data_IF_388281038655
#
_entry.id   IF_388281038655
#
_cell.length_a   1.000
_cell.length_b   1.000
_cell.length_c   1.000
_cell.angle_alpha   90.00
_cell.angle_beta   90.00
_cell.angle_gamma   90.00
#
_symmetry.space_group_name_H-M   'P 1'
#
loop_
_entity.id
_entity.type
_entity.pdbx_description
1 polymer ?
#
# COMPACT_ATOMS: atom_id res chain seq x y z
N UNK A 1 -1.83 -24.43 0.73
CA UNK A 1 -0.60 -23.47 0.13
C UNK A 1 -0.43 -22.67 0.81
N UNK A 2 1.19 -22.49 0.74
CA UNK A 2 1.92 -21.93 1.51
C UNK A 2 1.98 -20.54 1.01
N UNK A 3 1.53 -19.43 2.05
CA UNK A 3 1.88 -18.11 1.60
C UNK A 3 2.91 -17.69 1.92
N UNK A 4 3.74 -16.49 0.44
CA UNK A 4 5.24 -15.75 0.87
C UNK A 4 4.83 -15.29 1.70
N UNK A 5 5.49 -14.20 2.79
CA UNK A 5 6.08 -13.43 3.62
C UNK A 5 7.60 -12.73 3.05
N UNK A 6 7.16 -12.04 2.99
CA UNK A 6 8.62 -10.95 2.87
C UNK A 6 8.92 -10.03 3.58
N UNK A 7 9.87 -9.73 4.48
CA UNK A 7 9.74 -8.82 5.18
C UNK A 7 10.27 -7.51 4.67
N UNK A 8 10.13 -6.66 4.73
CA UNK A 8 10.72 -5.11 4.83
C UNK A 8 10.97 -4.31 6.38
N UNK A 9 12.15 -4.05 6.70
CA UNK A 9 12.19 -3.36 7.92
C UNK A 9 11.66 -3.87 8.74
N UNK A 10 10.79 -4.60 9.28
CA UNK A 10 10.01 -5.65 10.17
C UNK A 10 8.58 -5.65 9.89
N UNK A 11 8.09 -4.97 8.92
CA UNK A 11 6.68 -5.35 8.09
C UNK A 11 6.53 -6.30 7.49
N UNK A 12 6.13 -7.16 7.73
CA UNK A 12 5.34 -8.11 7.00
C UNK A 12 4.64 -8.19 6.04
N UNK A 13 4.95 -8.41 4.41
CA UNK A 13 4.03 -7.98 3.39
C UNK A 13 3.43 -9.40 2.58
N UNK A 14 2.12 -9.54 3.09
CA UNK A 14 1.31 -10.51 2.43
C UNK A 14 0.99 -10.17 0.89
N UNK A 15 1.62 -11.33 0.01
CA UNK A 15 1.50 -11.85 -1.45
C UNK A 15 0.27 -12.86 -1.92
N UNK A 16 -0.60 -12.89 -2.70
CA UNK A 16 -1.16 -13.52 -3.29
C UNK A 16 -0.36 -14.83 -3.86
N UNK A 17 -1.31 -16.53 -3.62
CA UNK A 17 -0.75 -17.46 -4.80
C UNK A 17 0.31 -17.10 -6.08
N UNK A 18 -0.54 -16.05 -6.82
CA UNK A 18 -0.37 -15.88 -8.20
C UNK A 18 1.19 -14.17 -8.07
N UNK A 19 1.13 -13.95 -7.14
CA UNK A 19 2.32 -12.71 -6.94
C UNK A 19 2.14 -11.48 -6.65
N UNK A 20 0.54 -11.35 -6.70
CA UNK A 20 -0.15 -9.64 -6.04
C UNK A 20 0.49 -9.16 -4.65
N UNK A 21 0.58 -8.11 -4.37
CA UNK A 21 1.08 -7.61 -3.28
C UNK A 21 -0.05 -7.07 -2.56
N UNK A 22 -0.33 -7.33 -1.30
CA UNK A 22 -1.79 -6.38 -0.56
C UNK A 22 -0.82 -5.18 0.15
N UNK A 23 -1.49 -4.31 -0.96
CA UNK A 23 -1.38 -3.17 -0.65
C UNK A 23 -1.14 -2.31 0.22
N UNK A 24 -2.08 -2.52 0.88
CA UNK A 24 -2.02 -2.22 3.08
C UNK A 24 -0.91 -2.44 3.47
N UNK A 25 -0.25 -3.89 3.06
CA UNK A 25 1.03 -4.13 3.77
C UNK A 25 2.52 -3.45 3.29
N UNK A 26 2.29 -3.09 1.88
CA UNK A 26 3.44 -2.73 0.76
C UNK A 26 3.48 -1.07 1.90
N UNK A 27 2.18 -0.34 1.69
CA UNK A 27 1.98 1.29 2.22
C UNK A 27 2.48 1.32 3.48
N UNK A 28 2.22 0.60 4.51
CA UNK A 28 2.73 0.50 5.58
C UNK A 28 4.23 -0.26 5.72
N UNK A 29 5.01 -0.55 5.12
CA UNK A 29 6.15 -0.79 5.11
C UNK A 29 6.95 0.02 4.79
N UNK A 30 6.40 0.73 3.76
CA UNK A 30 7.03 1.78 3.33
C UNK A 30 6.94 2.86 3.96
N UNK A 31 5.95 3.30 4.36
CA UNK A 31 5.58 4.80 5.61
C UNK A 31 5.98 4.51 6.82
N UNK A 32 7.10 3.98 7.03
CA UNK A 32 7.06 3.12 8.57
C UNK A 32 6.48 3.44 9.79
N UNK A 33 5.42 2.95 9.63
CA UNK A 33 4.09 2.84 10.53
C UNK A 33 3.26 4.25 10.68
N UNK A 34 3.48 5.14 9.82
CA UNK A 34 1.86 6.14 9.33
C UNK A 34 1.06 5.36 9.31
N UNK A 35 -0.58 5.60 9.52
CA UNK A 35 -1.46 4.76 9.58
C UNK A 35 -1.87 4.39 8.06
N UNK A 36 -1.44 3.51 7.62
CA UNK A 36 -1.62 3.24 6.00
C UNK A 36 -3.19 3.03 5.66
N UNK A 37 -3.86 2.89 6.67
CA UNK A 37 -5.12 2.79 6.29
C UNK A 37 -5.67 4.43 5.87
N UNK A 38 -5.60 5.83 6.70
CA UNK A 38 -5.15 6.89 6.46
C UNK A 38 -4.62 7.71 5.04
N UNK A 39 -3.49 7.30 4.76
CA UNK A 39 -2.75 6.84 3.23
C UNK A 39 -3.19 6.64 2.54
N UNK A 40 -4.39 5.18 2.57
CA UNK A 40 -4.96 4.57 1.04
C UNK A 40 -5.89 5.35 1.05
N UNK A 41 -6.42 5.82 2.07
CA UNK A 41 -8.24 6.44 1.83
C UNK A 41 -7.35 7.72 1.79
N UNK A 42 -6.30 8.54 1.55
CA UNK A 42 -6.02 9.94 0.58
C UNK A 42 -5.50 9.70 -0.30
N UNK A 43 -4.82 8.51 -0.72
CA UNK A 43 -4.51 8.30 -2.20
C UNK A 43 -5.92 8.03 -2.92
N UNK A 44 -6.43 7.24 -2.07
CA UNK A 44 -8.00 6.73 -3.09
C UNK A 44 -9.07 7.77 -3.17
N UNK A 45 -8.94 8.79 -2.73
CA UNK A 45 -9.57 10.01 -2.83
C UNK A 45 -9.00 10.84 -3.70
N UNK A 46 -8.13 10.98 -3.66
CA UNK A 46 -7.38 11.87 -5.09
C UNK A 46 -7.04 11.25 -6.38
N UNK A 47 -7.09 9.81 -6.14
CA UNK A 47 -6.59 8.76 -7.33
C UNK A 47 -7.88 7.56 -7.16
N UNK A 48 -9.13 7.76 -7.51
CA UNK A 48 -10.42 6.56 -7.49
C UNK A 48 -10.14 6.26 -8.25
N UNK A 49 -9.08 6.27 -9.60
CA UNK A 49 -8.64 5.47 -10.32
C UNK A 49 -7.77 3.88 -9.53
N UNK A 50 -7.05 4.30 -8.92
CA UNK A 50 -6.10 3.15 -8.40
C UNK A 50 -7.32 1.92 -7.63
N UNK A 51 -8.31 2.28 -7.16
CA UNK A 51 -9.34 1.67 -6.66
C UNK A 51 -10.10 0.46 -7.92
N UNK A 52 -10.21 1.40 -9.06
CA UNK A 52 -10.71 0.08 -9.80
C UNK A 52 -9.27 -0.61 -10.80
N UNK A 53 -8.11 -0.17 -10.55
CA UNK A 53 -6.91 -0.78 -10.65
C UNK A 53 -6.47 -2.27 -9.93
N UNK A 54 -6.80 -2.39 -8.34
CA UNK A 54 -7.05 -2.86 -7.64
C UNK A 54 -7.99 -4.54 -7.55
N UNK A 55 -7.15 -6.11 -7.33
CA UNK A 55 -7.78 -6.66 -7.25
C UNK A 55 -8.24 -6.90 -5.93
N UNK A 56 -9.11 -7.77 -5.34
CA UNK A 56 -9.38 -8.05 -4.24
C UNK A 56 -9.46 -8.97 -3.98
N UNK A 57 -8.15 -9.39 -2.74
CA UNK A 57 -7.97 -11.19 -2.57
C UNK A 57 -8.27 -11.01 -0.53
N UNK A 58 -8.90 -12.04 -0.33
CA UNK A 58 -9.46 -12.49 0.83
C UNK A 58 -8.35 -13.51 1.60
N UNK A 59 -7.53 -13.08 2.37
CA UNK A 59 -6.11 -14.28 3.07
C UNK A 59 -7.30 -14.52 3.97
N UNK A 60 -6.52 -15.37 4.33
CA UNK A 60 -6.76 -16.78 5.52
C UNK A 60 -7.30 -15.70 7.09
N UNK A 61 -8.37 -15.87 7.69
CA UNK A 61 -8.74 -14.87 8.94
C UNK A 61 -8.64 -13.36 8.48
N UNK A 62 -8.54 -12.96 7.64
CA UNK A 62 -8.57 -11.20 7.52
C UNK A 62 -10.01 -10.51 6.64
N UNK A 63 -9.48 -9.37 6.67
CA UNK A 63 -11.20 -8.71 5.87
C UNK A 63 -10.24 -8.86 4.48
N UNK A 64 -11.17 -8.81 3.35
CA UNK A 64 -11.10 -8.90 1.76
C UNK A 64 -10.09 -7.25 1.85
N UNK A 65 -8.55 -7.80 1.25
CA UNK A 65 -7.46 -6.83 0.96
C UNK A 65 -7.61 -6.37 -0.40
N UNK A 66 -7.36 -4.95 -0.88
CA UNK A 66 -6.59 -4.51 -2.07
C UNK A 66 -5.21 -5.25 -1.83
N UNK A 67 -5.26 -6.05 -3.61
CA UNK A 67 -3.69 -6.62 -3.71
C UNK A 67 -3.91 -5.88 -5.56
N UNK A 68 -2.51 -5.84 -5.95
CA UNK A 68 -2.10 -5.06 -6.95
C UNK A 68 -0.36 -6.47 -7.30
N UNK A 69 -0.87 -6.58 -8.62
CA UNK A 69 0.93 -6.63 -9.06
C UNK A 69 1.56 -6.11 -9.67
N UNK A 70 2.41 -6.17 -10.75
CA UNK A 70 3.77 -5.46 -10.37
C UNK A 70 3.57 -3.57 -11.21
N UNK A 71 1.98 -3.94 -12.39
CA UNK A 71 1.78 -2.90 -12.84
C UNK A 71 1.20 -1.54 -12.33
N UNK A 72 0.55 -2.18 -11.36
CA UNK A 72 -0.59 -1.56 -10.60
C UNK A 72 -0.06 -0.92 -9.17
N UNK A 73 1.04 -2.00 -8.78
CA UNK A 73 2.08 -1.62 -7.39
C UNK A 73 2.55 0.18 -8.25
N UNK A 74 3.75 -0.20 -9.66
CA UNK A 74 4.35 0.40 -9.33
C UNK A 74 3.82 2.34 -10.04
N UNK A 75 2.69 2.21 -10.13
CA UNK A 75 1.85 3.37 -10.28
C UNK A 75 1.03 4.05 -8.75
N UNK A 76 0.90 2.97 -8.01
CA UNK A 76 0.52 3.41 -6.74
C UNK A 76 1.57 3.46 -5.89
N UNK A 77 2.89 3.31 -6.13
CA UNK A 77 3.91 3.71 -5.45
C UNK A 77 4.53 4.68 -6.06
N UNK A 78 4.27 4.95 -7.03
CA UNK A 78 4.74 6.81 -7.41
C UNK A 78 4.05 7.39 -6.77
N UNK A 79 2.29 7.31 -6.52
CA UNK A 79 1.43 8.25 -5.95
C UNK A 79 1.78 8.23 -4.10
N UNK A 80 2.57 7.20 -3.95
CA UNK A 80 2.66 7.57 -2.25
C UNK A 80 3.74 7.93 -2.19
N UNK A 81 4.71 7.88 -3.25
CA UNK A 81 5.95 8.82 -2.88
C UNK A 81 5.87 10.16 -2.87
N UNK A 82 4.84 10.58 -3.81
CA UNK A 82 4.83 11.98 -4.23
C UNK A 82 3.96 11.99 -2.71
N UNK A 83 2.95 11.65 -2.18
CA UNK A 83 2.24 11.70 -1.41
C UNK A 83 3.03 11.98 0.05
N UNK A 84 3.89 10.94 0.22
CA UNK A 84 4.83 11.41 1.37
C UNK A 84 6.05 12.45 1.53
N UNK A 85 6.31 12.76 0.33
CA UNK A 85 7.13 13.90 -0.39
C UNK A 85 6.46 15.12 0.45
N UNK A 86 5.01 15.00 -0.52
CA UNK A 86 4.42 16.46 0.43
C UNK A 86 4.14 16.83 1.74
N UNK A 87 3.64 15.31 2.05
CA UNK A 87 3.38 15.45 3.79
C UNK A 87 5.04 16.21 4.56
N UNK A 88 5.86 15.30 4.13
CA UNK A 88 7.11 15.73 4.72
C UNK A 88 7.62 17.18 4.58
N UNK A 89 7.42 17.96 3.43
CA UNK A 89 7.38 19.45 3.16
C UNK A 89 6.59 20.20 3.74
N UNK A 90 5.20 20.10 4.16
CA UNK A 90 3.96 20.36 4.80
C UNK A 90 4.75 20.37 6.27
N UNK A 91 5.15 19.72 7.19
CA UNK A 91 6.22 19.48 8.20
C UNK A 91 7.13 20.66 8.17
N UNK A 92 7.91 20.77 7.15
CA UNK A 92 9.27 21.23 7.05
C UNK A 92 8.53 22.87 7.44
N UNK A 93 7.84 23.30 6.57
CA UNK A 93 7.09 24.78 6.57
C UNK A 93 6.03 25.31 7.59
N UNK A 94 6.25 24.45 8.85
CA UNK A 94 5.85 24.84 9.93
C UNK A 94 6.50 25.09 11.50
N UNK A 95 8.03 25.17 10.93
CA UNK A 95 9.20 25.36 11.86
C UNK A 95 9.62 26.67 11.73
#
# INVERSE_FOLDING_TARGET
MDTINLALDQHPIRFTPDGKVAVMDAIRALSDLTDSGRIWHSLSQTHPEIISLCDTYHFIHTEPTPVADSEVWDTIQGLLFDYLVEESLSDAEQV
#
